data_IF_326163252338
#
_entry.id   IF_326163252338
#
_cell.length_a   1.000
_cell.length_b   1.000
_cell.length_c   1.000
_cell.angle_alpha   90.00
_cell.angle_beta   90.00
_cell.angle_gamma   90.00
#
_symmetry.space_group_name_H-M   'P 1'
#
loop_
_entity.id
_entity.type
_entity.pdbx_description
1 polymer ?
#
# COMPACT_ATOMS: atom_id res chain seq x y z
N UNK A 1 -2.25 24.91 11.27
CA UNK A 1 -1.73 24.14 11.96
C UNK A 1 0.09 23.71 11.76
N UNK A 2 0.97 23.64 12.67
CA UNK A 2 1.91 23.44 12.36
C UNK A 2 2.42 21.97 11.50
N UNK A 3 3.79 22.09 10.58
CA UNK A 3 3.47 21.34 9.62
C UNK A 3 4.24 20.03 10.55
N UNK A 4 3.65 18.91 10.30
CA UNK A 4 4.21 17.60 11.41
C UNK A 4 5.90 17.42 11.52
N UNK A 5 6.45 18.10 10.21
CA UNK A 5 7.90 17.87 9.98
C UNK A 5 8.34 19.54 11.03
N UNK A 6 7.64 20.18 11.25
CA UNK A 6 8.27 20.79 12.61
C UNK A 6 7.87 20.50 14.04
N UNK A 7 7.24 19.16 14.44
CA UNK A 7 6.82 18.77 15.33
C UNK A 7 7.92 17.83 15.59
N UNK A 8 8.51 17.34 14.93
CA UNK A 8 9.23 16.10 14.73
C UNK A 8 10.99 16.19 14.33
N UNK A 9 11.28 15.86 15.36
CA UNK A 9 12.58 15.82 15.52
C UNK A 9 13.33 17.05 17.09
N UNK A 10 12.13 17.61 17.75
CA UNK A 10 12.44 18.45 19.08
C UNK A 10 11.48 17.81 19.84
N UNK A 11 12.32 17.77 21.22
CA UNK A 11 11.18 16.91 22.34
C UNK A 11 10.72 18.88 23.01
N UNK A 12 11.22 19.65 23.12
CA UNK A 12 10.87 20.97 23.46
C UNK A 12 9.54 21.70 22.55
N UNK A 13 9.91 21.44 21.02
CA UNK A 13 9.07 21.78 20.22
C UNK A 13 7.47 20.71 20.11
N UNK A 14 7.99 19.96 20.34
CA UNK A 14 6.62 18.74 20.75
C UNK A 14 5.81 19.03 22.04
N UNK A 15 6.62 19.27 23.19
CA UNK A 15 6.27 19.79 24.59
C UNK A 15 5.36 21.44 24.44
N UNK A 16 5.89 22.65 23.48
CA UNK A 16 5.60 23.62 23.28
C UNK A 16 3.61 23.43 22.60
N UNK A 17 3.80 22.86 21.47
CA UNK A 17 2.81 22.36 20.49
C UNK A 17 1.63 21.41 21.62
N UNK A 18 1.91 20.86 22.63
CA UNK A 18 1.11 20.04 23.22
C UNK A 18 0.35 21.25 24.48
N UNK A 19 1.16 21.37 24.93
CA UNK A 19 0.55 23.05 25.53
C UNK A 19 -0.15 23.74 25.06
N UNK A 20 -0.07 24.43 24.25
CA UNK A 20 -0.98 25.17 22.98
C UNK A 20 -2.04 24.75 22.09
N UNK A 21 -1.98 23.33 22.16
CA UNK A 21 -3.34 22.56 21.03
C UNK A 21 -3.02 21.10 21.66
N UNK A 22 -3.85 20.86 23.22
CA UNK A 22 -3.88 19.93 23.81
C UNK A 22 -4.41 18.66 23.12
N UNK A 23 -5.72 19.00 22.09
CA UNK A 23 -6.91 17.85 22.31
C UNK A 23 -6.06 17.54 20.97
N UNK A 24 -5.28 18.21 20.04
CA UNK A 24 -4.51 18.07 18.65
C UNK A 24 -3.66 16.89 19.27
N UNK A 25 -2.68 17.28 20.08
CA UNK A 25 -1.41 16.78 20.87
C UNK A 25 -2.05 15.57 21.20
N UNK A 26 -3.32 15.66 22.12
CA UNK A 26 -3.81 13.67 22.10
C UNK A 26 -4.18 13.21 21.42
N UNK A 27 -4.72 13.42 20.11
CA UNK A 27 -5.10 13.06 18.70
C UNK A 27 -3.69 12.13 18.62
N UNK A 28 -2.83 12.88 17.89
CA UNK A 28 -1.52 12.51 17.34
C UNK A 28 -0.93 11.41 18.00
N UNK A 29 -0.84 11.62 19.73
CA UNK A 29 -0.63 10.48 21.02
C UNK A 29 -1.72 9.29 20.46
N UNK A 30 -2.88 8.95 20.52
CA UNK A 30 -3.83 8.37 20.16
C UNK A 30 -3.13 7.33 18.68
N UNK A 31 -3.56 8.59 18.16
CA UNK A 31 -2.80 7.95 16.44
C UNK A 31 -1.75 7.07 16.50
N UNK A 32 -0.62 7.83 17.13
CA UNK A 32 0.75 6.97 16.90
C UNK A 32 0.64 6.18 18.34
N UNK A 33 -0.03 5.98 19.60
CA UNK A 33 0.05 4.56 20.27
C UNK A 33 -0.62 3.46 19.82
N UNK A 34 -1.95 3.81 19.48
CA UNK A 34 -3.13 2.99 18.76
C UNK A 34 -2.59 2.42 17.67
N UNK A 35 -1.40 3.14 16.83
CA UNK A 35 -1.23 1.83 14.96
C UNK A 35 0.01 0.39 15.95
N UNK A 36 -0.53 -0.44 15.61
CA UNK A 36 0.39 -1.25 15.82
C UNK A 36 0.83 -1.83 14.43
N UNK A 37 1.13 -1.01 13.50
CA UNK A 37 1.46 -1.31 12.20
C UNK A 37 2.93 -0.35 11.83
N UNK A 38 3.33 -0.79 11.55
CA UNK A 38 4.82 0.45 11.03
C UNK A 38 5.43 -0.53 9.79
N UNK A 39 6.05 0.60 8.80
CA UNK A 39 7.11 1.02 7.76
C UNK A 39 8.02 1.03 8.36
N UNK A 40 9.55 -0.12 7.48
CA UNK A 40 10.68 -0.34 7.73
C UNK A 40 11.29 0.29 6.50
N UNK A 41 11.83 0.86 6.34
CA UNK A 41 12.66 1.25 4.38
C UNK A 41 13.69 0.28 4.69
N UNK A 42 13.44 -0.16 3.61
CA UNK A 42 14.62 -1.30 3.04
C UNK A 42 15.37 -1.05 2.99
N UNK A 43 16.77 -1.26 3.40
CA UNK A 43 17.91 -0.89 2.88
C UNK A 43 18.54 -0.74 1.46
N UNK A 44 19.37 0.15 0.78
CA UNK A 44 20.04 -0.05 -0.10
C UNK A 44 20.37 -1.45 -1.06
N UNK A 45 20.84 -1.66 -0.26
CA UNK A 45 22.02 -3.33 -0.67
C UNK A 45 20.86 -4.65 -0.67
N UNK A 46 19.55 -3.95 0.19
CA UNK A 46 18.22 -5.31 0.45
C UNK A 46 17.17 -4.81 -0.65
N UNK A 47 17.02 -4.05 -1.36
CA UNK A 47 16.39 -3.32 -2.09
C UNK A 47 15.91 -4.70 -3.24
N UNK A 48 14.71 -5.01 -3.37
CA UNK A 48 14.22 -5.53 -4.88
C UNK A 48 14.36 -4.68 -6.05
N UNK A 49 15.04 -5.38 -7.15
CA UNK A 49 15.70 -5.09 -8.03
C UNK A 49 14.36 -3.44 -8.27
N UNK A 50 15.49 -2.03 -8.28
CA UNK A 50 14.80 -1.17 -8.71
C UNK A 50 14.36 -0.92 -10.03
N UNK A 51 15.15 -1.49 -10.98
CA UNK A 51 14.27 -1.25 -12.35
C UNK A 51 13.27 -2.39 -12.45
N UNK A 52 13.18 -3.60 -11.39
CA UNK A 52 11.28 -4.18 -12.22
C UNK A 52 10.82 -3.66 -11.13
N UNK A 53 11.29 -3.39 -9.88
CA UNK A 53 9.57 -2.37 -9.15
C UNK A 53 9.92 -0.82 -9.46
N UNK A 54 10.33 -0.54 -10.14
CA UNK A 54 10.31 0.80 -10.76
C UNK A 54 10.50 2.07 -9.83
N UNK A 55 11.07 1.61 -8.42
CA UNK A 55 11.13 2.53 -7.12
C UNK A 55 12.14 1.84 -6.46
N UNK A 56 12.34 2.99 -5.85
CA UNK A 56 13.72 2.92 -4.64
C UNK A 56 12.97 3.16 -3.44
N UNK A 57 12.11 3.63 -3.23
CA UNK A 57 11.30 3.82 -2.49
C UNK A 57 10.42 2.60 -1.71
N UNK A 58 11.28 1.89 -1.10
CA UNK A 58 10.60 0.67 -0.71
C UNK A 58 11.09 0.20 0.92
N UNK A 59 9.76 -0.23 1.81
CA UNK A 59 9.05 -0.35 2.72
C UNK A 59 8.91 -1.49 2.83
N UNK A 60 9.13 -2.24 4.22
CA UNK A 60 8.56 -3.19 4.86
C UNK A 60 7.02 -3.28 5.60
N UNK A 61 6.22 -3.88 5.37
CA UNK A 61 4.65 -3.25 6.47
C UNK A 61 5.43 -4.22 7.27
N UNK A 62 5.70 -4.03 8.61
CA UNK A 62 5.50 -4.76 9.38
C UNK A 62 4.34 -4.85 10.62
N UNK A 63 3.26 -5.92 10.84
CA UNK A 63 1.64 -5.64 11.31
C UNK A 63 2.45 -6.80 12.52
N UNK A 64 1.24 -5.73 13.40
CA UNK A 64 2.03 -6.67 15.25
C UNK A 64 0.54 -7.92 15.68
N UNK A 65 -0.25 -8.07 14.79
CA UNK A 65 -1.18 -9.03 14.77
C UNK A 65 -0.54 -10.75 14.52
N UNK A 66 -0.04 -11.35 15.38
CA UNK A 66 0.55 -12.37 15.79
C UNK A 66 -0.43 -13.64 15.11
N UNK A 67 -1.84 -13.02 15.42
CA UNK A 67 -2.31 -14.01 15.16
C UNK A 67 -2.67 -14.37 13.55
N UNK A 68 -2.96 -13.39 13.12
CA UNK A 68 -3.24 -13.09 11.57
C UNK A 68 -2.15 -13.41 10.85
N UNK A 69 -1.18 -13.37 11.36
CA UNK A 69 -0.06 -14.13 10.55
C UNK A 69 0.46 -15.74 10.64
N UNK A 70 0.49 -15.87 11.69
CA UNK A 70 -0.02 -17.84 12.03
C UNK A 70 -1.08 -18.11 11.31
N UNK A 71 -2.32 -17.29 11.20
CA UNK A 71 -3.33 -17.93 10.37
C UNK A 71 -2.88 -17.99 8.92
N UNK A 72 -2.54 -16.95 8.11
CA UNK A 72 -2.13 -16.62 7.23
C UNK A 72 -0.69 -17.96 6.28
N UNK A 73 -0.03 -17.78 7.27
CA UNK A 73 1.32 -19.10 7.30
C UNK A 73 1.12 -20.33 7.47
N UNK A 74 -0.37 -20.57 8.04
CA UNK A 74 -0.87 -22.27 8.64
C UNK A 74 -2.21 -22.35 7.04
N UNK A 75 -2.43 -21.28 6.36
CA UNK A 75 -2.82 -21.36 5.10
C UNK A 75 -2.30 -21.73 3.80
N UNK A 76 -0.63 -20.70 4.44
CA UNK A 76 0.06 -20.83 3.16
C UNK A 76 1.06 -22.08 2.87
N UNK A 77 1.13 -23.01 4.19
CA UNK A 77 1.73 -24.28 4.76
C UNK A 77 0.59 -25.31 3.67
N UNK A 78 -0.32 -24.95 4.03
CA UNK A 78 -1.58 -25.98 3.74
C UNK A 78 -1.49 -26.01 1.77
N UNK A 79 -1.68 -24.65 1.69
CA UNK A 79 -1.81 -24.85 0.20
C UNK A 79 -0.34 -25.03 -0.54
N UNK A 80 0.63 -24.89 0.64
CA UNK A 80 2.39 -25.42 -0.58
C UNK A 80 3.03 -24.15 -1.21
N UNK A 81 1.93 -23.27 -1.77
CA UNK A 81 2.26 -22.10 -2.34
C UNK A 81 1.76 -20.93 -2.34
N UNK A 82 2.28 -19.45 -2.72
CA UNK A 82 2.08 -18.07 -2.33
C UNK A 82 2.44 -17.29 -3.59
N UNK A 83 1.65 -17.04 -4.01
CA UNK A 83 1.84 -15.61 -5.40
C UNK A 83 1.87 -14.13 -4.71
N UNK A 84 2.86 -13.41 -5.34
CA UNK A 84 2.69 -11.82 -5.00
C UNK A 84 2.09 -11.54 -6.15
N UNK A 85 1.29 -10.31 -5.50
CA UNK A 85 0.62 -9.49 -6.36
C UNK A 85 0.52 -7.67 -5.84
N UNK A 86 0.15 -6.61 -6.35
CA UNK A 86 -0.09 -5.57 -6.06
C UNK A 86 -1.22 -4.77 -5.79
N UNK A 87 -1.59 -4.00 -5.19
CA UNK A 87 -2.93 -3.49 -4.43
C UNK A 87 -2.29 -1.78 -4.60
N UNK A 88 -3.15 -1.35 -5.43
CA UNK A 88 -3.74 0.06 -5.35
C UNK A 88 -4.62 0.63 -4.90
N UNK A 89 -4.43 1.81 -3.99
CA UNK A 89 -5.87 2.30 -3.70
C UNK A 89 -5.69 3.83 -3.48
N UNK A 90 -6.81 4.65 -3.40
CA UNK A 90 -6.43 6.07 -3.10
C UNK A 90 -5.64 6.51 -1.83
N UNK A 91 -5.30 7.77 -1.72
CA UNK A 91 -4.42 7.82 -0.69
C UNK A 91 -4.98 7.93 0.71
N UNK A 92 -6.64 8.72 0.76
CA UNK A 92 -7.11 8.61 1.84
C UNK A 92 -7.55 6.88 2.73
N UNK A 93 -7.52 5.92 1.83
CA UNK A 93 -7.64 4.44 2.38
C UNK A 93 -6.28 4.17 3.12
N UNK A 94 -5.26 4.73 2.98
CA UNK A 94 -3.69 3.88 3.53
C UNK A 94 -4.34 4.35 5.01
N UNK A 95 -4.50 5.30 5.70
CA UNK A 95 -5.02 5.52 6.69
C UNK A 95 -5.72 4.05 7.74
N UNK A 96 -6.21 3.44 6.85
CA UNK A 96 -6.92 2.64 7.30
C UNK A 96 -6.13 1.53 7.08
N UNK A 97 -6.05 1.10 5.40
CA UNK A 97 -5.11 -0.35 5.21
C UNK A 97 -3.87 -0.75 6.42
N UNK A 98 -3.23 0.25 6.38
CA UNK A 98 -1.94 0.12 7.60
C UNK A 98 -2.46 0.03 8.62
N UNK A 99 -3.53 0.10 9.67
CA UNK A 99 -4.09 0.10 10.73
C UNK A 99 -4.68 -1.46 10.69
N UNK A 100 -5.33 -1.65 9.42
CA UNK A 100 -6.69 -3.03 9.98
C UNK A 100 -6.35 -4.13 9.17
N UNK A 101 -4.95 -3.62 7.95
CA UNK A 101 -4.82 -4.13 6.59
C UNK A 101 -5.89 -4.00 5.65
N UNK A 102 -5.57 -5.40 4.50
CA UNK A 102 -6.72 -5.33 3.65
C UNK A 102 -7.89 -5.25 4.03
N UNK A 103 -9.35 -5.01 4.12
CA UNK A 103 -10.32 -5.73 4.24
C UNK A 103 -11.45 -5.55 2.76
N UNK A 104 -11.90 -6.53 2.59
CA UNK A 104 -13.39 -6.64 1.66
C UNK A 104 -14.22 -5.79 2.09
N UNK A 105 -14.31 -4.49 1.63
CA UNK A 105 -15.41 -3.58 1.87
C UNK A 105 -16.80 -3.58 0.72
N UNK A 106 -16.96 -4.76 -0.10
CA UNK A 106 -17.69 -4.95 -1.16
C UNK A 106 -19.02 -5.22 -0.82
N UNK A 107 -20.00 -4.30 -1.12
CA UNK A 107 -21.60 -4.22 -0.54
C UNK A 107 -21.74 -3.60 0.52
N UNK A 108 -20.42 -2.41 1.29
CA UNK A 108 -20.50 -2.03 1.99
C UNK A 108 -20.29 -0.62 1.49
N UNK A 109 -20.96 0.61 2.62
CA UNK A 109 -21.13 2.20 2.30
C UNK A 109 -19.56 2.72 2.31
N UNK A 110 -18.34 1.64 2.13
CA UNK A 110 -17.03 2.15 2.09
C UNK A 110 -16.20 1.66 0.49
N UNK A 111 -17.78 1.08 -0.13
CA UNK A 111 -16.81 0.26 -1.67
C UNK A 111 -17.18 1.54 -2.54
N UNK A 112 -16.13 1.98 -3.18
CA UNK A 112 -16.03 3.42 -3.94
C UNK A 112 -15.48 2.42 -5.81
N UNK A 113 -15.30 1.21 -5.59
CA UNK A 113 -15.45 1.17 -7.16
C UNK A 113 -16.46 -0.32 -6.92
N UNK A 114 -16.88 -0.35 -8.59
CA UNK A 114 -17.91 -1.65 -8.97
C UNK A 114 -17.19 -3.13 -8.75
N UNK A 115 -18.01 -3.65 -8.15
CA UNK A 115 -17.43 -5.12 -8.48
C UNK A 115 -17.74 -6.37 -9.84
N UNK A 116 -16.96 -5.58 -10.40
CA UNK A 116 -16.95 -6.02 -11.91
C UNK A 116 -16.67 -7.99 -12.21
N UNK A 117 -15.75 -8.17 -11.00
CA UNK A 117 -15.35 -9.21 -11.22
C UNK A 117 -15.66 -10.04 -9.69
N UNK A 118 -16.84 -9.52 -9.22
CA UNK A 118 -17.32 -10.32 -7.73
C UNK A 118 -16.80 -9.23 -6.99
N UNK A 119 -17.18 -10.30 -5.33
CA UNK A 119 -17.06 -9.45 -4.20
C UNK A 119 -15.44 -9.83 -3.27
N UNK A 120 -14.88 -8.88 -2.85
CA UNK A 120 -13.38 -9.06 -2.25
C UNK A 120 -12.34 -8.08 -2.50
N UNK A 121 -11.53 -8.43 -2.26
CA UNK A 121 -10.17 -7.68 -2.54
C UNK A 121 -9.32 -7.68 -3.67
N UNK A 122 -9.26 -6.57 -4.32
CA UNK A 122 -8.67 -6.80 -5.97
C UNK A 122 -7.70 -6.14 -5.80
N UNK A 123 -6.84 -7.28 -6.50
CA UNK A 123 -5.45 -7.37 -7.06
C UNK A 123 -4.96 -7.43 -8.21
N UNK A 124 -3.84 -7.08 -8.67
CA UNK A 124 -3.40 -7.38 -10.01
C UNK A 124 -1.67 -8.00 -10.10
N UNK A 125 -1.42 -8.33 -11.00
CA UNK A 125 -0.24 -8.72 -11.35
C UNK A 125 0.61 -7.86 -11.76
N UNK A 126 0.20 -6.64 -12.80
CA UNK A 126 0.68 -5.84 -13.12
C UNK A 126 0.28 -4.43 -12.69
N UNK A 127 1.60 -3.93 -12.27
CA UNK A 127 1.86 -2.91 -11.89
C UNK A 127 1.08 -1.26 -12.24
N UNK A 128 0.99 -1.41 -13.26
CA UNK A 128 -0.03 -0.23 -13.81
C UNK A 128 -1.21 -0.14 -13.37
N UNK A 129 -1.93 -1.07 -13.36
CA UNK A 129 -3.47 -1.12 -13.06
C UNK A 129 -3.30 -0.91 -11.71
N UNK A 130 -2.58 -1.26 -10.96
CA UNK A 130 -2.58 -0.63 -9.30
C UNK A 130 -2.54 0.80 -9.25
N UNK A 131 -1.19 0.94 -9.69
CA UNK A 131 -0.90 2.66 -10.12
C UNK A 131 -2.39 3.55 -10.62
N UNK A 132 -3.07 3.27 -11.41
CA UNK A 132 -4.17 3.99 -11.91
C UNK A 132 -5.23 3.98 -10.44
N UNK A 133 -5.55 2.93 -10.03
CA UNK A 133 -6.37 2.68 -8.88
C UNK A 133 -5.91 3.41 -7.67
N UNK A 134 -4.28 3.52 -7.09
CA UNK A 134 -3.53 4.82 -6.62
C UNK A 134 -4.12 6.29 -7.01
N UNK A 135 -3.74 6.82 -7.88
CA UNK A 135 -3.99 7.48 -8.65
C UNK A 135 -5.76 8.28 -9.60
N UNK A 136 -6.69 7.54 -9.50
CA UNK A 136 -7.94 7.77 -9.72
C UNK A 136 -9.08 8.63 -8.93
N UNK A 137 -8.34 8.82 -7.87
CA UNK A 137 -8.55 9.62 -6.62
C UNK A 137 -8.86 10.96 -6.93
N UNK A 138 -7.63 11.54 -7.96
CA UNK A 138 -7.93 12.62 -8.44
C UNK A 138 -7.56 13.48 -7.37
N UNK A 139 -6.29 14.71 -7.69
CA UNK A 139 -6.12 15.20 -6.42
C UNK A 139 -6.98 16.10 -6.21
N UNK A 140 -8.25 15.73 -5.83
CA UNK A 140 -9.34 16.33 -5.49
C UNK A 140 -9.45 16.95 -4.48
N UNK A 141 -8.32 17.08 -3.92
CA UNK A 141 -8.17 17.99 -2.77
C UNK A 141 -8.82 19.56 -3.15
N UNK A 142 -10.58 19.43 -2.79
CA UNK A 142 -11.29 20.36 -3.23
C UNK A 142 -10.84 21.46 -3.73
N UNK A 143 -10.96 21.95 -4.85
CA UNK A 143 -10.76 23.55 -5.21
C UNK A 143 -10.38 24.32 -3.49
N UNK A 144 -10.97 24.50 -2.85
CA UNK A 144 -10.85 24.93 -1.49
C UNK A 144 -9.87 24.45 -0.60
N UNK A 145 -9.28 23.36 -0.80
CA UNK A 145 -7.70 23.11 -0.07
C UNK A 145 -6.76 23.79 -0.85
N UNK A 146 -6.66 24.25 -2.30
CA UNK A 146 -5.69 24.85 -2.97
C UNK A 146 -5.34 25.82 -2.41
N UNK A 147 -6.04 26.73 -2.05
CA UNK A 147 -5.62 28.10 -1.95
C UNK A 147 -5.07 28.54 -0.42
N UNK A 148 -5.34 27.44 0.19
CA UNK A 148 -5.11 27.79 1.82
C UNK A 148 -3.85 27.27 2.28
N UNK A 149 -3.14 26.44 1.08
CA UNK A 149 -1.91 25.54 1.54
C UNK A 149 -1.80 24.40 3.11
N UNK A 150 -3.60 24.24 3.52
CA UNK A 150 -3.43 23.56 4.23
C UNK A 150 -3.76 22.16 3.68
N UNK A 151 -2.94 21.58 2.87
CA UNK A 151 -3.69 20.22 2.31
C UNK A 151 -1.75 19.73 2.45
N UNK A 152 -1.29 18.83 3.42
CA UNK A 152 -0.36 18.51 3.63
C UNK A 152 -0.07 17.56 2.17
N UNK A 153 -0.61 17.58 1.61
CA UNK A 153 -0.56 16.68 0.12
C UNK A 153 -0.83 17.42 -0.95
N UNK A 154 -0.39 19.05 -0.90
CA UNK A 154 -0.48 19.74 -2.29
C UNK A 154 0.40 20.45 -2.63
N UNK A 155 2.05 19.59 -2.28
CA UNK A 155 2.96 19.68 -3.12
C UNK A 155 3.23 18.82 -4.47
N UNK A 156 2.57 19.59 -5.79
CA UNK A 156 2.34 18.57 -6.63
C UNK A 156 3.87 17.96 -7.08
N UNK A 157 4.77 18.45 -6.81
CA UNK A 157 6.05 17.83 -6.89
C UNK A 157 6.58 16.40 -5.90
N UNK A 158 5.65 16.48 -5.14
CA UNK A 158 5.80 15.59 -4.08
C UNK A 158 4.47 14.43 -3.69
N UNK A 159 3.85 14.44 -5.04
CA UNK A 159 2.55 13.98 -4.58
C UNK A 159 3.11 12.01 -4.78
N UNK A 160 2.73 11.25 -3.73
CA UNK A 160 3.13 9.82 -4.40
C UNK A 160 1.83 9.09 -4.46
N UNK A 161 2.24 8.13 -5.52
CA UNK A 161 1.03 7.35 -5.66
C UNK A 161 1.59 5.95 -4.57
N UNK A 162 0.63 5.15 -3.52
CA UNK A 162 0.87 4.24 -2.80
C UNK A 162 1.00 3.01 -3.58
N UNK A 163 1.60 1.83 -3.68
CA UNK A 163 1.07 0.56 -3.67
C UNK A 163 1.74 -0.38 -3.39
N UNK A 164 0.71 -1.53 -2.40
CA UNK A 164 1.04 -2.61 -1.93
C UNK A 164 1.65 -3.73 -2.68
N UNK A 165 2.89 -4.08 -2.34
CA UNK A 165 2.81 -5.56 -2.68
C UNK A 165 2.02 -7.07 -1.35
N UNK A 166 1.46 -7.60 -2.01
CA UNK A 166 0.82 -8.67 -1.35
C UNK A 166 1.21 -9.89 -1.82
N UNK A 167 1.10 -10.75 -0.71
CA UNK A 167 1.35 -12.09 -0.66
C UNK A 167 -0.14 -12.72 -0.59
N UNK A 168 -0.11 -13.44 -1.64
CA UNK A 168 -1.58 -14.17 -1.39
C UNK A 168 -1.54 -15.56 -1.76
N UNK A 169 -2.24 -16.13 -0.49
CA UNK A 169 -2.09 -17.81 -0.93
C UNK A 169 -2.90 -18.56 -1.33
N UNK A 170 -2.14 -19.26 -2.41
CA UNK A 170 -3.12 -19.54 -3.57
C UNK A 170 -3.88 -20.46 -4.06
N UNK A 171 -4.84 -20.88 -3.81
CA UNK A 171 -5.31 -21.82 -4.02
C UNK A 171 -6.94 -21.70 -4.15
N UNK A 172 -7.81 -22.28 -4.66
CA UNK A 172 -8.90 -22.02 -5.80
C UNK A 172 -10.14 -21.43 -4.42
N UNK A 173 -9.66 -21.61 -3.25
CA UNK A 173 -10.86 -21.01 -2.11
C UNK A 173 -10.64 -19.62 -1.48
N UNK A 174 -9.12 -19.18 -2.12
CA UNK A 174 -8.92 -18.39 -2.38
C UNK A 174 -9.43 -16.67 -2.80
N UNK A 175 -10.02 -17.00 -3.99
CA UNK A 175 -10.74 -16.32 -4.92
C UNK A 175 -11.85 -16.37 -5.22
N UNK A 176 -12.61 -15.14 -4.88
CA UNK A 176 -13.97 -15.18 -5.62
C UNK A 176 -13.83 -15.14 -7.37
N UNK A 177 -12.79 -14.47 -7.71
CA UNK A 177 -12.84 -14.83 -9.51
C UNK A 177 -10.96 -14.47 -9.48
N UNK A 178 -10.51 -15.17 -10.59
CA UNK A 178 -9.00 -14.97 -11.11
C UNK A 178 -9.45 -14.58 -12.92
N UNK A 179 -8.57 -13.67 -13.37
CA UNK A 179 -8.18 -12.96 -14.96
C UNK A 179 -6.78 -12.67 -15.06
N UNK A 180 -6.37 -13.32 -16.37
CA UNK A 180 -4.80 -12.05 -16.34
C UNK A 180 -4.74 -10.80 -15.60
N UNK A 181 -5.53 -10.19 -15.66
CA UNK A 181 -5.25 -9.04 -15.23
C UNK A 181 -5.82 -8.55 -13.37
N UNK A 182 -6.82 -9.19 -13.06
CA UNK A 182 -7.31 -9.28 -12.13
C UNK A 182 -7.34 -10.18 -11.24
N UNK A 183 -6.64 -10.07 -10.11
CA UNK A 183 -7.55 -11.76 -8.75
C UNK A 183 -8.42 -10.78 -7.99
N UNK A 184 -9.85 -11.37 -7.69
CA UNK A 184 -10.30 -10.76 -6.41
C UNK A 184 -10.37 -11.89 -5.11
N UNK A 185 -9.52 -11.71 -4.15
CA UNK A 185 -9.47 -12.58 -2.99
C UNK A 185 -10.28 -12.21 -2.19
N UNK A 186 -11.30 -13.45 -1.63
CA UNK A 186 -12.40 -13.20 -1.11
C UNK A 186 -12.66 -13.17 0.50
N UNK A 187 -11.39 -13.52 1.23
CA UNK A 187 -11.21 -13.01 2.72
C UNK A 187 -10.02 -12.87 2.92
N UNK A 188 -9.48 -11.91 4.13
CA UNK A 188 -8.65 -11.14 4.58
C UNK A 188 -7.45 -12.18 4.54
N UNK A 189 -7.58 -13.32 5.21
CA UNK A 189 -6.98 -14.13 5.78
C UNK A 189 -5.92 -15.10 4.64
N UNK A 190 -6.26 -14.73 3.94
CA UNK A 190 -5.49 -15.16 2.44
C UNK A 190 -4.71 -14.56 1.72
N UNK A 191 -4.66 -13.25 2.12
CA UNK A 191 -3.73 -12.15 1.70
C UNK A 191 -2.78 -11.79 2.97
N UNK A 192 -1.72 -10.67 2.75
CA UNK A 192 -0.54 -10.29 3.70
C UNK A 192 -0.11 -9.33 3.04
N UNK A 193 -0.24 -7.83 3.25
CA UNK A 193 0.72 -7.00 2.87
C UNK A 193 1.94 -6.85 3.61
N UNK A 194 3.23 -7.01 2.60
CA UNK A 194 4.34 -7.71 3.01
C UNK A 194 5.04 -6.36 2.74
N UNK A 195 5.31 -5.38 1.42
CA UNK A 195 5.65 -3.99 1.36
C UNK A 195 4.62 -3.11 1.13
N UNK A 196 5.23 -1.61 1.25
CA UNK A 196 4.74 -0.60 0.32
C UNK A 196 5.65 0.14 -0.17
N UNK A 197 5.32 0.74 -1.92
CA UNK A 197 6.42 0.94 -2.32
C UNK A 197 5.75 2.54 -2.68
N UNK A 198 6.32 3.54 -3.14
CA UNK A 198 5.97 4.77 -3.04
C UNK A 198 6.68 4.84 -4.74
N UNK A 199 5.32 5.94 -5.73
CA UNK A 199 5.56 6.06 -6.79
C UNK A 199 5.73 7.52 -7.43
N UNK A 200 6.29 8.32 -7.66
CA UNK A 200 5.95 9.97 -8.05
C UNK A 200 4.81 9.90 -8.79
N UNK A 201 3.81 10.45 -8.67
CA UNK A 201 2.34 10.69 -9.67
C UNK A 201 2.92 11.27 -10.89
N UNK A 202 3.92 11.92 -10.95
CA UNK A 202 4.19 11.69 -12.94
C UNK A 202 3.97 11.04 -13.62
N UNK A 203 4.59 9.48 -13.08
CA UNK A 203 3.96 8.42 -13.59
C UNK A 203 2.28 8.18 -14.41
N UNK A 204 1.52 8.79 -13.96
CA UNK A 204 0.48 8.84 -14.52
C UNK A 204 -0.20 9.93 -15.35
N UNK A 205 0.80 10.83 -15.49
CA UNK A 205 0.79 12.56 -15.93
C UNK A 205 1.84 12.39 -17.61
N UNK A 206 2.01 11.13 -17.93
CA UNK A 206 3.03 11.24 -19.70
C UNK A 206 1.94 11.13 -20.32
N UNK A 207 2.02 12.23 -21.05
CA UNK A 207 0.63 12.44 -22.21
C UNK A 207 0.17 11.17 -23.15
N UNK A 208 1.25 9.97 -22.77
CA UNK A 208 0.76 8.96 -23.23
C UNK A 208 -0.89 8.50 -22.33
N UNK A 209 -1.66 8.79 -22.89
CA UNK A 209 -3.26 8.05 -22.47
C UNK A 209 -2.93 6.93 -21.88
N UNK A 210 -3.67 6.90 -20.82
CA UNK A 210 -4.05 5.28 -20.03
C UNK A 210 -4.14 4.15 -21.20
N UNK A 211 -4.13 4.12 -22.56
CA UNK A 211 -4.18 3.31 -23.69
C UNK A 211 -2.41 3.09 -24.23
N UNK A 212 -1.52 4.31 -23.76
CA UNK A 212 -0.22 3.85 -24.51
C UNK A 212 1.00 2.88 -23.47
N UNK A 213 0.88 2.57 -22.40
CA UNK A 213 1.63 1.35 -21.70
C UNK A 213 1.75 0.51 -22.66
N UNK A 214 2.64 0.03 -23.10
CA UNK A 214 2.39 -1.19 -23.34
C UNK A 214 2.67 -2.56 -22.67
N UNK A 215 2.13 -3.52 -22.68
CA UNK A 215 2.08 -4.69 -21.82
C UNK A 215 3.18 -4.79 -20.96
N UNK A 216 4.68 -4.55 -21.84
CA UNK A 216 5.82 -4.95 -21.30
C UNK A 216 6.81 -3.91 -20.79
N UNK A 217 6.25 -2.89 -20.45
CA UNK A 217 7.32 -1.31 -20.02
C UNK A 217 7.30 -1.61 -18.18
N UNK A 218 6.21 -1.94 -17.94
CA UNK A 218 6.16 -2.14 -16.77
C UNK A 218 5.94 -3.46 -15.35
N UNK A 219 6.60 -3.49 -14.17
CA UNK A 219 6.32 -4.76 -13.46
C UNK A 219 5.15 -5.60 -14.20
N UNK A 220 5.59 -6.80 -14.41
CA UNK A 220 4.27 -7.62 -13.96
C UNK A 220 4.97 -9.05 -13.55
N UNK A 221 4.28 -9.22 -12.55
CA UNK A 221 4.78 -10.40 -11.13
C UNK A 221 4.27 -11.79 -11.96
N UNK A 222 3.70 -11.96 -13.36
CA UNK A 222 3.34 -13.22 -13.89
C UNK A 222 4.53 -13.80 -14.28
N UNK A 223 5.43 -12.62 -14.49
CA UNK A 223 7.28 -12.92 -15.55
C UNK A 223 8.24 -12.98 -14.22
N UNK A 224 8.21 -12.82 -13.19
CA UNK A 224 8.75 -12.53 -12.40
C UNK A 224 9.60 -13.47 -12.32
N UNK A 225 11.10 -13.75 -12.52
CA UNK A 225 12.52 -14.56 -12.02
C UNK A 225 12.38 -15.58 -10.82
N UNK A 226 12.50 -16.53 -10.80
CA UNK A 226 12.28 -16.96 -9.57
C UNK A 226 13.84 -16.33 -8.37
N UNK A 227 14.81 -15.64 -8.80
CA UNK A 227 15.77 -15.23 -8.47
C UNK A 227 15.06 -13.46 -7.54
N UNK A 228 14.27 -13.22 -8.70
CA UNK A 228 13.40 -12.08 -7.83
C UNK A 228 12.59 -12.21 -6.28
N UNK A 229 11.99 -13.54 -7.07
CA UNK A 229 10.62 -14.08 -6.03
C UNK A 229 11.95 -14.11 -4.95
N UNK A 230 12.77 -14.72 -4.44
CA UNK A 230 13.55 -15.37 -3.70
C UNK A 230 14.22 -14.36 -2.89
N UNK A 231 14.53 -13.22 -3.70
CA UNK A 231 14.51 -11.64 -3.17
C UNK A 231 14.04 -10.85 -2.19
N UNK A 232 12.48 -10.95 -3.31
CA UNK A 232 10.68 -10.51 -1.91
C UNK A 232 11.04 -11.42 -1.03
N UNK A 233 11.05 -12.66 -1.17
CA UNK A 233 10.93 -13.71 0.16
C UNK A 233 12.11 -13.11 1.59
N UNK A 234 13.85 -12.60 0.56
CA UNK A 234 14.55 -12.59 1.44
C UNK A 234 14.22 -11.41 2.18
N UNK A 235 13.76 -10.70 1.89
CA UNK A 235 13.60 -8.85 1.98
C UNK A 235 12.34 -9.11 2.91
N UNK A 236 11.03 -10.04 2.81
CA UNK A 236 10.21 -9.91 3.45
C UNK A 236 10.44 -10.74 5.15
N UNK A 237 11.39 -12.28 4.89
CA UNK A 237 11.90 -12.28 5.72
C UNK A 237 12.96 -12.06 7.12
N UNK A 238 13.51 -10.52 6.62
CA UNK A 238 14.17 -9.96 7.90
C UNK A 238 13.16 -9.74 8.75
N UNK A 239 12.06 -9.38 8.78
CA UNK A 239 11.36 -9.00 9.95
C UNK A 239 10.31 -9.83 10.09
N UNK A 240 10.24 -10.88 9.68
CA UNK A 240 9.42 -12.09 10.24
C UNK A 240 9.94 -12.06 12.07
N UNK A 241 8.81 -11.95 12.98
CA UNK A 241 9.67 -12.19 13.88
C UNK A 241 9.63 -13.70 14.59
#
# INVERSE_FOLDING_TARGET
>A
MPCPREIVGSSEKYIMFRRTNESTAKLIEWLVCSNRSYLVRVPEAKRVDTRFMQTDKQYLFVSDTPEKQREFEMLARQAGHTRFLFHGSRIENWHSIIRNGLKNMSGTCHQQNGNAHGNGIYLSPYLNASLWYSGSGGTNCRPACSRNGCCLYTNPSENQLIVALVEVVDTPEAYTSQSEGVSVVRLEKYCSIRMILLYPSSLLSSDSGIGSFSPGQLCNLHYISQATRDQIAKVVALHKP
#
